data_IF_943979254688
#
_entry.id   IF_943979254688
#
_cell.length_a   1.000
_cell.length_b   1.000
_cell.length_c   1.000
_cell.angle_alpha   90.00
_cell.angle_beta   90.00
_cell.angle_gamma   90.00
#
_symmetry.space_group_name_H-M   'P 1'
#
loop_
_entity.id
_entity.type
_entity.pdbx_description
1 polymer ?
#
# COMPACT_ATOMS: atom_id res chain seq x y z
N UNK A 1 -6.29 -15.74 -8.83
CA UNK A 1 -7.34 -14.87 -9.24
C UNK A 1 -7.55 -14.22 -7.58
N UNK A 2 -7.66 -14.52 -6.96
CA UNK A 2 -8.30 -13.79 -4.93
C UNK A 2 -7.02 -13.37 -5.19
N UNK A 3 -5.71 -13.58 -5.31
CA UNK A 3 -4.31 -12.45 -5.12
C UNK A 3 -4.50 -11.47 -5.92
N UNK A 4 -4.57 -11.65 -7.17
CA UNK A 4 -4.75 -10.46 -7.73
C UNK A 4 -5.61 -9.04 -7.44
N UNK A 5 -6.79 -9.64 -7.23
CA UNK A 5 -8.58 -9.00 -6.62
C UNK A 5 -7.62 -8.01 -5.38
N UNK A 6 -7.21 -8.92 -4.43
CA UNK A 6 -6.52 -8.32 -3.23
C UNK A 6 -5.58 -7.14 -3.60
N UNK A 7 -4.14 -7.46 -4.50
CA UNK A 7 -3.62 -6.75 -5.18
C UNK A 7 -4.28 -5.62 -5.86
N UNK A 8 -5.39 -5.83 -6.21
CA UNK A 8 -5.61 -4.75 -7.26
C UNK A 8 -6.47 -3.65 -5.95
N UNK A 9 -7.48 -4.35 -5.24
CA UNK A 9 -7.69 -3.30 -4.40
C UNK A 9 -6.87 -2.85 -3.39
N UNK A 10 -5.91 -3.19 -3.17
CA UNK A 10 -4.75 -2.51 -2.06
C UNK A 10 -3.76 -1.46 -2.91
N UNK A 11 -3.64 -1.60 -4.73
CA UNK A 11 -3.25 -0.42 -5.14
C UNK A 11 -4.72 0.77 -5.87
N UNK A 12 -5.91 0.33 -5.83
CA UNK A 12 -6.88 1.20 -6.03
C UNK A 12 -7.15 1.79 -5.01
N UNK A 13 -6.70 1.27 -3.55
CA UNK A 13 -7.04 2.71 -2.40
C UNK A 13 -5.79 3.61 -2.33
N UNK A 14 -4.67 3.03 -3.10
CA UNK A 14 -3.70 4.14 -2.65
C UNK A 14 -3.12 4.68 -3.53
N UNK A 15 -3.73 4.67 -4.57
CA UNK A 15 -3.60 5.27 -6.11
C UNK A 15 -4.37 6.76 -5.81
N UNK A 16 -4.28 7.24 -4.52
CA UNK A 16 -4.79 8.52 -4.49
C UNK A 16 -3.93 9.20 -4.03
N UNK A 17 -3.09 10.61 -4.40
CA UNK A 17 -1.90 10.82 -3.54
C UNK A 17 -2.04 11.62 -2.01
N UNK A 18 -4.02 12.00 -2.15
CA UNK A 18 -4.18 12.40 -0.94
C UNK A 18 -4.00 11.12 -0.24
N UNK A 19 -4.55 10.01 -0.39
CA UNK A 19 -4.68 9.17 0.62
C UNK A 19 -3.34 8.43 1.08
N UNK A 20 -2.10 8.61 -0.10
CA UNK A 20 -0.58 7.90 -0.15
C UNK A 20 -0.53 9.58 0.99
N UNK A 21 -0.75 10.66 1.36
CA UNK A 21 -0.06 11.56 2.39
C UNK A 21 -0.86 10.83 3.79
N UNK A 22 -2.37 11.01 3.78
CA UNK A 22 -2.87 10.32 4.68
C UNK A 22 -2.13 8.89 6.05
N UNK A 23 -1.47 8.48 4.79
CA UNK A 23 -0.72 7.21 5.38
C UNK A 23 0.66 7.45 5.86
N UNK A 24 0.85 8.55 4.87
CA UNK A 24 2.20 8.81 5.61
C UNK A 24 2.55 9.84 7.04
N UNK A 25 1.37 10.47 7.29
CA UNK A 25 1.39 11.02 8.47
C UNK A 25 0.70 9.90 9.83
N UNK A 26 -0.32 9.54 9.26
CA UNK A 26 -0.63 8.27 9.95
C UNK A 26 0.56 7.29 10.33
N UNK A 27 1.44 7.54 9.57
CA UNK A 27 2.86 6.44 10.07
C UNK A 27 3.55 7.01 11.26
N UNK A 28 3.47 8.36 11.61
CA UNK A 28 4.28 9.09 12.67
C UNK A 28 3.57 8.95 13.85
N UNK A 29 2.03 8.83 14.18
CA UNK A 29 1.49 8.91 15.62
C UNK A 29 -0.60 9.03 14.88
N UNK A 30 -1.31 8.71 15.54
CA UNK A 30 -2.51 8.44 15.45
C UNK A 30 -3.31 10.18 15.15
N UNK A 31 -4.03 10.55 13.74
CA UNK A 31 -4.67 11.89 14.10
C UNK A 31 -5.69 11.10 13.82
N UNK A 32 -6.53 12.79 14.56
CA UNK A 32 -8.15 12.96 14.18
C UNK A 32 -8.43 13.44 12.60
N UNK A 33 -9.82 13.73 12.29
CA UNK A 33 -10.04 14.11 10.86
C UNK A 33 -9.41 15.56 10.97
N UNK A 34 -9.74 16.16 11.89
CA UNK A 34 -9.12 17.77 11.86
C UNK A 34 -7.89 18.00 11.51
N UNK A 35 -7.27 17.14 12.19
CA UNK A 35 -5.82 17.30 12.60
C UNK A 35 -5.69 16.97 11.00
N UNK A 36 -5.50 15.71 10.36
CA UNK A 36 -5.22 15.25 9.06
C UNK A 36 -5.69 16.00 7.70
N UNK A 37 -7.17 17.05 7.64
CA UNK A 37 -7.53 18.04 7.61
C UNK A 37 -6.51 19.39 7.30
N UNK A 38 -6.13 19.52 8.76
CA UNK A 38 -5.12 20.49 8.48
C UNK A 38 -3.74 20.54 8.02
N UNK A 39 -3.04 19.20 8.31
CA UNK A 39 -2.32 19.52 8.04
C UNK A 39 -2.09 18.66 5.78
N UNK A 40 -3.20 19.02 5.65
CA UNK A 40 -3.33 18.29 4.04
C UNK A 40 -3.83 19.55 3.34
N UNK A 41 -4.58 20.24 3.81
CA UNK A 41 -5.11 21.39 3.33
C UNK A 41 -6.32 21.28 3.25
N UNK A 42 -7.17 20.09 3.19
CA UNK A 42 -8.38 19.26 2.95
C UNK A 42 -9.32 19.93 4.06
N UNK A 43 -10.87 19.97 3.15
CA UNK A 43 -11.71 19.96 4.19
C UNK A 43 -11.82 18.36 4.78
N UNK A 44 -12.51 18.63 5.72
CA UNK A 44 -12.50 17.28 6.71
C UNK A 44 -13.22 16.67 6.31
N UNK A 45 -14.66 16.69 5.48
CA UNK A 45 -15.33 15.79 4.72
C UNK A 45 -14.46 15.57 3.44
N UNK A 46 -13.81 16.23 2.61
CA UNK A 46 -12.62 15.01 1.91
C UNK A 46 -12.18 14.11 2.80
N UNK A 47 -11.14 14.72 4.05
CA UNK A 47 -10.73 13.49 4.26
C UNK A 47 -11.50 12.33 4.51
N UNK A 48 -12.76 12.52 5.26
CA UNK A 48 -13.50 11.89 6.09
C UNK A 48 -13.85 10.49 4.53
N UNK A 49 -13.82 10.82 3.48
CA UNK A 49 -13.97 9.84 2.29
C UNK A 49 -12.81 8.98 2.33
N UNK A 50 -11.82 10.09 2.14
CA UNK A 50 -10.60 8.94 1.57
C UNK A 50 -10.36 8.01 3.19
N UNK A 51 -10.74 8.19 4.23
CA UNK A 51 -10.32 7.56 5.28
C UNK A 51 -11.16 6.17 4.97
N UNK A 52 -12.33 6.43 4.34
CA UNK A 52 -13.61 5.45 4.70
C UNK A 52 -12.96 3.96 3.64
N UNK A 53 -12.38 5.09 2.47
CA UNK A 53 -11.70 3.62 1.50
C UNK A 53 -10.44 2.84 2.18
N UNK A 54 -9.65 3.88 2.83
CA UNK A 54 -8.69 3.51 3.79
C UNK A 54 -9.09 2.14 4.60
N UNK A 55 -10.33 2.80 5.33
CA UNK A 55 -10.92 1.92 6.59
C UNK A 55 -11.23 0.42 5.22
N UNK A 56 -12.25 0.70 4.51
CA UNK A 56 -12.89 -0.77 3.69
C UNK A 56 -11.68 -1.93 3.23
N UNK A 57 -10.58 -0.90 3.01
CA UNK A 57 -9.61 -2.36 2.89
C UNK A 57 -8.73 -2.71 3.96
N UNK A 58 -9.47 -2.14 4.78
CA UNK A 58 -8.56 -2.56 6.18
C UNK A 58 -6.87 -1.85 7.21
N UNK A 59 -6.56 -0.70 5.90
CA UNK A 59 -5.04 -0.30 6.15
C UNK A 59 -5.40 0.43 7.30
N UNK A 60 -6.58 1.37 7.71
CA UNK A 60 -6.93 2.16 8.29
C UNK A 60 -8.06 1.79 9.45
N UNK A 61 -7.54 2.04 11.14
CA UNK A 61 -8.43 1.83 12.00
C UNK A 61 -8.68 2.77 12.58
N UNK A 62 -10.29 3.26 13.04
CA UNK A 62 -10.55 3.95 13.91
C UNK A 62 -10.33 3.91 15.53
N UNK A 63 -10.23 5.10 16.71
CA UNK A 63 -10.27 4.44 18.10
C UNK A 63 -11.29 5.68 18.51
N UNK A 64 -12.15 5.55 18.87
CA UNK A 64 -12.52 6.74 19.97
C UNK A 64 -12.04 6.68 21.24
N UNK A 65 -11.41 8.59 20.96
CA UNK A 65 -11.25 9.06 22.30
C UNK A 65 -11.62 9.99 22.46
N UNK A 66 -12.78 9.77 23.55
CA UNK A 66 -13.12 10.84 24.12
C UNK A 66 -14.71 11.07 23.05
N UNK A 67 -14.26 12.41 22.86
CA UNK A 67 -15.45 13.51 21.57
C UNK A 67 -14.06 13.33 20.05
N UNK A 68 -12.99 12.62 19.52
CA UNK A 68 -12.70 12.68 18.37
C UNK A 68 -12.51 11.25 18.32
N UNK A 69 -12.49 11.25 17.17
CA UNK A 69 -11.76 9.15 16.46
C UNK A 69 -10.63 9.42 16.13
N UNK A 70 -9.44 8.63 16.99
CA UNK A 70 -8.16 9.05 16.07
C UNK A 70 -7.81 7.81 14.88
N UNK A 71 -7.42 8.14 13.78
CA UNK A 71 -7.22 7.32 12.96
C UNK A 71 -6.08 6.86 13.05
N UNK A 72 -5.58 5.47 13.09
CA UNK A 72 -3.82 4.73 13.03
C UNK A 72 -3.77 3.40 11.63
N UNK A 73 -2.75 3.57 11.46
CA UNK A 73 -2.36 2.18 10.62
C UNK A 73 -2.58 1.14 11.15
N UNK A 74 -3.10 -0.07 10.63
CA UNK A 74 -3.37 -1.13 11.24
C UNK A 74 -2.24 -2.06 10.52
N UNK A 75 -1.28 -2.12 11.41
CA UNK A 75 0.29 -2.50 11.01
C UNK A 75 0.20 -3.94 10.73
N UNK A 76 -1.01 -4.86 11.06
CA UNK A 76 -1.06 -6.32 10.60
C UNK A 76 -1.59 -6.51 8.92
N UNK A 77 -2.23 -5.35 8.51
CA UNK A 77 -2.66 -5.33 7.06
C UNK A 77 -1.32 -4.73 6.12
N UNK A 78 -0.50 -3.93 7.13
CA UNK A 78 0.72 -3.41 5.83
C UNK A 78 1.65 -4.64 5.56
N UNK A 79 1.83 -5.70 7.17
CA UNK A 79 2.62 -6.21 6.77
C UNK A 79 2.17 -7.50 5.90
N UNK A 80 0.62 -7.66 5.36
CA UNK A 80 0.37 -8.65 4.29
C UNK A 80 0.44 -7.79 3.33
N UNK A 81 0.55 -6.72 3.42
CA UNK A 81 0.06 -6.17 2.00
C UNK A 81 1.95 -6.39 1.47
N UNK A 82 2.55 -5.39 2.52
CA UNK A 82 3.99 -5.87 2.41
C UNK A 82 4.43 -7.15 1.15
N UNK A 83 3.91 -7.98 2.34
CA UNK A 83 4.45 -9.42 1.21
C UNK A 83 4.01 -9.85 0.49
N UNK A 84 2.40 -9.56 0.01
CA UNK A 84 1.91 -9.10 -1.19
C UNK A 84 2.65 -8.84 -2.41
N UNK A 85 3.01 -7.56 -2.37
CA UNK A 85 3.53 -6.74 -3.02
C UNK A 85 5.22 -7.23 -3.58
N UNK A 86 5.80 -7.73 -1.94
CA UNK A 86 7.17 -8.46 -2.71
C UNK A 86 7.19 -9.50 -3.12
N UNK A 87 6.41 -10.18 -3.10
CA UNK A 87 6.02 -11.50 -3.71
C UNK A 87 6.19 -11.30 -5.27
N UNK A 88 5.03 -9.93 -5.56
CA UNK A 88 4.21 -9.80 -6.83
C UNK A 88 5.50 -8.97 -7.68
N UNK A 89 6.84 -8.03 -6.85
CA UNK A 89 8.05 -7.94 -7.19
C UNK A 89 9.11 -8.49 -7.69
N UNK A 90 8.84 -9.85 -6.33
CA UNK A 90 10.09 -11.24 -6.84
C UNK A 90 10.98 -11.34 -7.65
N UNK A 91 11.57 -10.94 -8.60
CA UNK A 91 12.08 -11.94 -9.48
C UNK A 91 12.13 -13.26 -9.56
N UNK A 92 12.06 -13.71 -8.68
CA UNK A 92 12.67 -15.43 -8.21
C UNK A 92 11.35 -16.53 -7.82
N UNK A 93 10.57 -15.31 -7.53
CA UNK A 93 9.10 -16.25 -7.24
C UNK A 93 8.55 -16.90 -8.71
N UNK A 94 8.28 -17.47 -8.77
CA UNK A 94 7.18 -18.38 -10.02
C UNK A 94 7.57 -18.12 -11.17
N UNK A 95 8.55 -17.44 -11.28
CA UNK A 95 8.90 -16.72 -12.70
C UNK A 95 9.85 -18.15 -13.97
N UNK A 96 9.77 -18.61 -13.50
CA UNK A 96 10.82 -19.94 -13.79
C UNK A 96 10.35 -21.83 -13.52
N UNK A 97 9.24 -21.16 -12.78
CA UNK A 97 8.74 -22.81 -12.82
C UNK A 97 8.43 -23.60 -13.92
N UNK A 98 8.07 -23.00 -15.12
CA UNK A 98 7.71 -23.35 -15.99
C UNK A 98 8.95 -24.19 -16.76
N UNK A 99 8.73 -25.65 -17.09
CA UNK A 99 9.79 -25.84 -17.91
C UNK A 99 10.19 -25.31 -19.07
N UNK A 100 9.66 -25.16 -19.93
CA UNK A 100 9.55 -24.28 -21.45
C UNK A 100 10.68 -23.24 -21.75
N UNK A 101 9.98 -22.24 -20.32
CA UNK A 101 10.89 -20.54 -20.25
C UNK A 101 11.62 -20.39 -19.47
N UNK A 102 12.26 -21.45 -18.68
CA UNK A 102 13.13 -21.69 -17.38
C UNK A 102 14.33 -20.06 -17.73
N UNK A 103 14.92 -20.81 -19.14
CA UNK A 103 15.97 -20.14 -19.60
C UNK A 103 15.98 -18.94 -20.01
N UNK A 104 14.85 -18.48 -20.18
CA UNK A 104 14.49 -17.41 -21.32
C UNK A 104 14.37 -16.31 -19.65
N UNK A 105 13.63 -16.55 -18.81
CA UNK A 105 13.11 -15.88 -18.05
C UNK A 105 14.40 -16.05 -17.16
N UNK A 106 15.13 -16.83 -16.67
CA UNK A 106 16.27 -16.50 -16.15
C UNK A 106 17.46 -15.54 -17.02
N UNK A 107 17.54 -14.95 -18.20
CA UNK A 107 17.96 -14.08 -19.03
C UNK A 107 17.43 -12.81 -18.76
N UNK A 108 15.44 -12.94 -18.93
CA UNK A 108 15.36 -11.64 -18.65
C UNK A 108 15.78 -11.12 -17.10
N UNK A 109 15.41 -11.78 -16.38
CA UNK A 109 15.65 -11.14 -14.89
C UNK A 109 16.91 -10.54 -14.98
N UNK A 110 18.22 -11.81 -15.30
CA UNK A 110 19.35 -10.95 -14.99
C UNK A 110 19.55 -9.33 -15.82
N UNK A 111 18.81 -9.37 -16.86
CA UNK A 111 19.12 -8.29 -17.47
C UNK A 111 18.14 -7.00 -16.78
N UNK A 112 17.10 -7.20 -16.37
CA UNK A 112 16.56 -6.54 -15.29
C UNK A 112 17.21 -5.94 -13.92
N UNK A 113 17.89 -6.88 -13.43
CA UNK A 113 18.90 -6.54 -12.12
C UNK A 113 19.62 -5.72 -12.89
N UNK A 114 20.33 -5.47 -13.61
CA UNK A 114 21.50 -5.28 -14.61
C UNK A 114 20.98 -3.68 -14.44
N UNK A 115 20.50 -3.45 -15.12
CA UNK A 115 19.38 -2.36 -15.22
C UNK A 115 19.51 -1.83 -13.87
N UNK A 116 18.36 -2.20 -12.79
CA UNK A 116 18.48 -1.40 -12.16
C UNK A 116 19.65 -0.89 -11.13
N UNK A 117 20.62 -2.14 -11.68
CA UNK A 117 22.19 -1.72 -10.58
C UNK A 117 22.95 -0.74 -11.04
N UNK A 118 22.48 -0.17 -12.52
CA UNK A 118 23.02 1.14 -13.23
C UNK A 118 22.00 2.24 -12.83
N UNK A 119 20.85 2.50 -12.08
CA UNK A 119 20.26 3.15 -11.38
C UNK A 119 20.44 3.80 -10.17
N UNK A 120 20.78 2.84 -9.57
CA UNK A 120 21.54 3.20 -8.25
C UNK A 120 22.78 3.87 -8.09
#
# INVERSE_FOLDING_TARGET
>A
MAQTRRLTAIFKALAVGARLRIVRLLRERPLCVNALAARLGMTAAGVSQHLRVLRKVGVVEGEKRGYYVHYRLNEETLAAWREEIDRLLDPTVGACTDTNGTQKCAAAMTRTKAARSRRT
#
